data_IF_836355656683
#
_entry.id   IF_836355656683
#
_cell.length_a   1.000
_cell.length_b   1.000
_cell.length_c   1.000
_cell.angle_alpha   90.00
_cell.angle_beta   90.00
_cell.angle_gamma   90.00
#
_symmetry.space_group_name_H-M   'P 1'
#
loop_
_entity.id
_entity.type
_entity.pdbx_description
1 polymer ?
#
# COMPACT_ATOMS: atom_id res chain seq x y z
N UNK A 1 3.31 -23.91 18.64
CA UNK A 1 4.39 -23.41 17.82
C UNK A 1 5.51 -23.14 18.04
N UNK A 2 6.43 -23.37 17.07
CA UNK A 2 7.91 -22.72 17.42
C UNK A 2 8.12 -21.62 17.81
N UNK A 3 9.12 -20.76 18.59
CA UNK A 3 9.60 -19.87 18.81
C UNK A 3 9.66 -18.59 17.47
N UNK A 4 9.44 -17.64 17.28
CA UNK A 4 10.19 -16.84 16.10
C UNK A 4 11.57 -16.66 16.52
N UNK A 5 12.39 -17.00 15.57
CA UNK A 5 13.78 -17.17 15.76
C UNK A 5 14.06 -15.48 15.78
N UNK A 6 14.68 -14.77 16.95
CA UNK A 6 15.83 -13.59 16.91
C UNK A 6 16.98 -13.50 15.15
N UNK A 7 17.71 -15.10 15.35
CA UNK A 7 19.01 -14.83 14.69
C UNK A 7 18.41 -16.41 13.69
N UNK A 8 18.40 -16.20 12.35
CA UNK A 8 18.51 -17.07 11.18
C UNK A 8 19.79 -17.51 10.68
N UNK A 9 20.51 -17.77 10.35
CA UNK A 9 22.03 -17.98 9.86
C UNK A 9 21.51 -17.34 8.36
N UNK A 10 22.33 -16.07 7.85
CA UNK A 10 22.05 -16.20 6.31
C UNK A 10 22.96 -16.36 5.83
N UNK A 11 22.98 -17.25 4.80
CA UNK A 11 24.21 -18.18 3.81
C UNK A 11 24.71 -16.89 2.80
N UNK A 12 25.35 -16.40 2.83
CA UNK A 12 25.84 -15.36 1.99
C UNK A 12 26.59 -15.49 1.37
N UNK A 13 26.97 -17.18 0.68
CA UNK A 13 27.50 -17.53 -0.69
C UNK A 13 26.47 -17.43 -0.98
N UNK A 14 25.25 -17.47 -1.12
CA UNK A 14 24.18 -17.79 -1.92
C UNK A 14 23.92 -16.33 -2.74
N UNK A 15 25.27 -15.05 -2.07
CA UNK A 15 24.55 -13.62 -2.67
C UNK A 15 26.49 -13.32 -2.93
N UNK A 16 26.90 -14.39 -3.27
CA UNK A 16 28.24 -13.83 -4.24
C UNK A 16 28.19 -12.68 -5.63
N UNK A 17 29.21 -12.47 -6.08
CA UNK A 17 29.03 -11.19 -6.65
C UNK A 17 28.91 -12.18 -8.22
N UNK A 18 30.00 -13.05 -8.29
CA UNK A 18 30.24 -14.23 -9.44
C UNK A 18 29.11 -15.38 -9.86
N UNK A 19 28.11 -15.30 -9.17
CA UNK A 19 27.26 -16.43 -9.41
C UNK A 19 27.07 -15.78 -10.72
N UNK A 20 26.68 -17.00 -11.55
CA UNK A 20 26.03 -16.68 -13.30
C UNK A 20 24.17 -16.95 -12.79
N UNK A 21 23.92 -15.61 -13.48
CA UNK A 21 22.56 -14.98 -12.90
C UNK A 21 21.21 -16.55 -13.48
N UNK A 22 21.83 -17.13 -14.65
CA UNK A 22 20.75 -18.17 -14.58
C UNK A 22 20.43 -19.37 -13.18
N UNK A 23 21.80 -19.39 -12.61
CA UNK A 23 22.12 -19.92 -10.76
C UNK A 23 21.56 -19.59 -9.95
N UNK A 24 20.90 -18.15 -9.95
CA UNK A 24 20.80 -17.17 -8.89
C UNK A 24 19.42 -17.68 -8.25
N UNK A 25 18.82 -17.85 -6.40
CA UNK A 25 17.69 -18.25 -6.54
C UNK A 25 16.70 -17.13 -6.40
N UNK A 26 15.36 -16.76 -7.16
CA UNK A 26 14.46 -16.13 -7.20
C UNK A 26 13.33 -16.64 -5.56
N UNK A 27 13.19 -15.56 -5.47
CA UNK A 27 12.36 -15.75 -4.08
C UNK A 27 10.64 -14.90 -4.58
N UNK A 28 9.93 -15.26 -3.89
CA UNK A 28 8.12 -14.82 -4.23
C UNK A 28 7.47 -14.79 -5.23
N UNK A 29 8.17 -15.52 -5.93
CA UNK A 29 7.49 -15.86 -7.45
C UNK A 29 7.91 -14.96 -8.58
N UNK A 30 9.19 -14.17 -8.44
CA UNK A 30 10.00 -13.30 -8.84
C UNK A 30 10.26 -13.60 -10.09
N UNK A 31 10.04 -12.72 -11.63
CA UNK A 31 11.00 -13.28 -12.83
C UNK A 31 12.68 -13.46 -12.58
N UNK A 32 13.20 -14.08 -13.24
CA UNK A 32 14.63 -14.75 -12.54
C UNK A 32 15.22 -13.13 -13.82
N UNK A 33 14.75 -13.12 -15.01
CA UNK A 33 15.16 -11.89 -15.52
C UNK A 33 14.39 -10.52 -14.84
N UNK A 34 15.62 -9.60 -14.56
CA UNK A 34 15.32 -8.18 -14.34
C UNK A 34 15.01 -7.53 -15.32
N UNK A 35 14.23 -6.29 -15.43
CA UNK A 35 13.87 -5.34 -16.94
C UNK A 35 13.23 -4.58 -16.20
N UNK A 36 13.85 -3.22 -16.75
CA UNK A 36 12.94 -1.93 -16.52
C UNK A 36 12.41 -1.14 -17.53
N UNK A 37 11.57 -0.36 -17.65
CA UNK A 37 10.36 0.18 -18.43
C UNK A 37 11.51 1.21 -19.30
N UNK A 38 11.17 1.63 -20.54
CA UNK A 38 11.87 2.33 -21.49
C UNK A 38 11.80 4.14 -21.38
N UNK A 39 10.55 3.50 -20.61
CA UNK A 39 9.59 5.31 -20.47
C UNK A 39 9.30 5.73 -19.35
N UNK A 40 9.43 4.63 -18.60
CA UNK A 40 9.39 5.00 -16.82
C UNK A 40 10.82 4.32 -16.34
N UNK A 41 11.07 4.67 -14.73
CA UNK A 41 11.83 3.65 -14.07
C UNK A 41 11.41 2.30 -13.26
N UNK A 42 10.40 1.77 -13.52
CA UNK A 42 9.54 0.80 -12.74
C UNK A 42 10.18 -0.56 -13.03
N UNK A 43 10.05 -1.42 -12.35
CA UNK A 43 10.82 -2.71 -12.97
C UNK A 43 9.86 -3.80 -12.98
N UNK A 44 9.77 -4.77 -13.85
CA UNK A 44 8.70 -6.18 -13.89
C UNK A 44 9.14 -7.25 -12.20
N UNK A 45 10.21 -6.52 -11.77
CA UNK A 45 9.82 -7.02 -10.11
C UNK A 45 8.99 -6.46 -9.39
N UNK A 46 8.05 -5.67 -9.59
CA UNK A 46 6.90 -5.45 -8.78
C UNK A 46 5.71 -6.47 -8.78
N UNK A 47 5.38 -6.18 -7.20
CA UNK A 47 4.31 -7.02 -7.46
C UNK A 47 2.69 -6.43 -7.64
N UNK A 48 2.38 -7.30 -8.26
CA UNK A 48 0.92 -6.89 -8.30
C UNK A 48 -0.23 -6.76 -7.29
N UNK A 49 -1.49 -6.69 -7.23
CA UNK A 49 -1.95 -6.34 -6.08
C UNK A 49 -2.71 -7.69 -6.21
N UNK A 50 -3.12 -8.40 -4.88
CA UNK A 50 -4.09 -9.57 -4.65
C UNK A 50 -4.96 -9.70 -3.42
N UNK A 51 -5.87 -10.86 -3.39
CA UNK A 51 -6.49 -10.93 -2.78
C UNK A 51 -5.39 -11.07 -1.02
N UNK A 52 -4.96 -9.88 -0.24
CA UNK A 52 -4.55 -9.72 1.14
C UNK A 52 -4.46 -10.59 1.94
N UNK A 53 -5.86 -11.10 2.28
CA UNK A 53 -6.25 -12.02 3.28
C UNK A 53 -5.61 -13.67 3.40
N UNK A 54 -5.37 -13.42 1.81
CA UNK A 54 -4.86 -14.95 1.73
C UNK A 54 -3.26 -15.45 1.10
N UNK A 55 -2.01 -14.24 1.80
CA UNK A 55 -1.42 -14.14 2.10
C UNK A 55 -0.60 -14.46 3.29
N UNK A 56 0.57 -15.55 2.50
CA UNK A 56 1.19 -16.35 3.79
C UNK A 56 3.06 -16.05 3.51
N UNK A 57 3.85 -16.68 3.82
CA UNK A 57 5.01 -17.13 3.51
C UNK A 57 5.80 -17.22 2.00
N UNK A 58 4.89 -18.49 2.30
CA UNK A 58 5.07 -18.97 0.68
C UNK A 58 4.33 -18.90 -0.78
N UNK A 59 3.42 -17.22 -0.25
CA UNK A 59 2.82 -17.19 -1.72
C UNK A 59 3.48 -16.70 -3.01
N UNK A 60 3.21 -17.23 -3.65
CA UNK A 60 3.81 -16.36 -5.21
C UNK A 60 3.30 -15.41 -5.78
N UNK A 61 3.85 -14.23 -6.19
CA UNK A 61 2.91 -13.55 -6.38
C UNK A 61 3.16 -12.96 -8.19
N UNK A 62 2.28 -12.71 -8.75
CA UNK A 62 1.95 -12.02 -10.00
C UNK A 62 3.23 -10.77 -10.23
N UNK A 63 3.62 -10.16 -11.53
CA UNK A 63 4.47 -9.53 -10.89
C UNK A 63 3.71 -8.45 -12.67
N UNK A 64 4.25 -7.26 -12.45
CA UNK A 64 4.11 -6.58 -13.51
C UNK A 64 4.51 -6.67 -14.72
N UNK A 65 3.71 -6.87 -15.85
CA UNK A 65 4.61 -7.24 -17.08
C UNK A 65 5.36 -6.10 -18.02
N UNK A 66 6.18 -5.85 -18.46
CA UNK A 66 7.09 -5.30 -19.53
C UNK A 66 6.66 -5.99 -20.81
N UNK A 67 6.02 -5.55 -21.40
CA UNK A 67 5.68 -5.52 -22.46
C UNK A 67 6.96 -6.37 -23.95
N UNK A 68 6.98 -6.81 -25.08
CA UNK A 68 7.82 -6.94 -26.08
C UNK A 68 8.45 -5.68 -26.16
N UNK A 69 7.63 -4.74 -26.83
CA UNK A 69 8.11 -3.53 -26.86
C UNK A 69 8.79 -2.72 -25.75
N UNK A 70 9.34 -3.11 -24.66
CA UNK A 70 10.26 -2.28 -23.81
C UNK A 70 8.93 -1.89 -22.72
N UNK A 71 7.83 -1.41 -23.17
CA UNK A 71 6.86 -0.82 -21.79
C UNK A 71 5.93 -1.74 -21.37
N UNK A 72 5.94 -0.67 -19.80
CA UNK A 72 5.23 -1.35 -18.29
C UNK A 72 3.87 -1.04 -19.13
N UNK A 73 3.18 -1.94 -18.42
CA UNK A 73 1.30 -2.25 -18.49
C UNK A 73 1.22 -0.78 -17.93
N UNK A 74 1.50 0.14 -16.85
CA UNK A 74 1.04 0.83 -16.08
C UNK A 74 1.87 2.23 -17.13
N UNK A 75 2.60 2.05 -17.59
CA UNK A 75 2.71 3.40 -19.05
C UNK A 75 1.68 2.67 -20.07
N UNK A 76 1.06 1.87 -20.73
CA UNK A 76 0.24 1.64 -21.67
C UNK A 76 -0.86 1.57 -21.52
N UNK A 77 -1.01 1.82 -19.52
CA UNK A 77 -2.31 2.10 -19.69
C UNK A 77 -2.39 3.63 -19.72
N UNK A 78 -1.42 4.74 -19.33
CA UNK A 78 -1.27 5.67 -19.32
C UNK A 78 -1.46 6.59 -20.85
N UNK A 79 -0.99 5.74 -21.89
CA UNK A 79 -0.94 6.43 -23.33
C UNK A 79 -2.25 6.10 -23.85
N UNK A 80 -3.12 5.23 -23.29
CA UNK A 80 -4.93 4.76 -23.51
C UNK A 80 -5.75 6.17 -22.59
N UNK A 81 -5.16 6.65 -21.50
CA UNK A 81 -6.03 7.40 -20.83
C UNK A 81 -5.78 8.94 -21.43
N UNK A 82 -4.66 9.35 -22.43
CA UNK A 82 -4.18 10.60 -23.13
C UNK A 82 -5.21 10.31 -24.72
N UNK A 83 -4.92 9.35 -25.06
CA UNK A 83 -5.27 8.65 -26.91
C UNK A 83 -6.42 8.13 -26.68
N UNK A 84 -7.44 7.22 -25.61
CA UNK A 84 -8.57 6.53 -26.47
C UNK A 84 -9.68 6.78 -25.73
N UNK A 85 -9.85 7.63 -24.36
CA UNK A 85 -10.76 7.61 -23.40
C UNK A 85 -11.75 8.83 -23.44
N UNK A 86 -12.89 8.68 -24.13
CA UNK A 86 -13.51 9.96 -24.47
C UNK A 86 -14.07 10.48 -22.87
N UNK A 87 -13.09 11.46 -22.33
CA UNK A 87 -13.69 12.17 -20.98
C UNK A 87 -14.78 12.05 -20.30
N UNK A 88 -15.59 13.04 -21.93
CA UNK A 88 -16.47 13.80 -21.95
C UNK A 88 -17.81 12.91 -21.44
N UNK A 89 -17.39 12.02 -22.03
CA UNK A 89 -18.60 10.56 -22.06
C UNK A 89 -18.70 9.81 -21.01
N UNK A 90 -17.25 9.45 -20.25
CA UNK A 90 -16.40 9.39 -18.99
C UNK A 90 -17.75 9.81 -17.73
N UNK A 91 -17.56 11.13 -18.23
CA UNK A 91 -17.99 12.22 -16.86
C UNK A 91 -19.15 12.34 -17.22
N UNK A 92 -20.20 11.94 -18.28
CA UNK A 92 -21.67 11.39 -18.68
C UNK A 92 -22.37 10.77 -18.01
N UNK A 93 -22.20 9.03 -17.83
CA UNK A 93 -21.53 8.16 -17.26
C UNK A 93 -21.81 8.41 -15.73
N UNK A 94 -20.85 9.08 -15.45
CA UNK A 94 -20.69 9.51 -14.02
C UNK A 94 -22.46 10.33 -13.31
N UNK A 95 -22.61 11.57 -13.78
CA UNK A 95 -23.76 11.83 -14.04
C UNK A 95 -24.84 11.03 -14.05
N UNK A 96 -25.23 9.87 -14.95
CA UNK A 96 -26.10 9.47 -14.97
C UNK A 96 -26.22 8.77 -14.01
N UNK A 97 -24.94 7.82 -13.15
CA UNK A 97 -25.09 7.47 -12.29
C UNK A 97 -25.20 7.79 -10.86
N UNK A 98 -24.46 9.44 -10.77
CA UNK A 98 -25.08 9.96 -9.46
C UNK A 98 -26.84 10.45 -9.57
N UNK A 99 -27.17 10.51 -10.24
CA UNK A 99 -28.99 10.93 -11.03
C UNK A 99 -29.31 10.20 -10.16
N UNK A 100 -29.24 8.21 -11.00
CA UNK A 100 -29.69 6.95 -10.07
C UNK A 100 -29.88 6.90 -8.48
N UNK A 101 -28.63 7.34 -7.88
CA UNK A 101 -28.34 7.01 -6.92
C UNK A 101 -28.92 8.13 -5.61
N UNK A 102 -29.01 9.36 -6.17
CA UNK A 102 -28.68 10.46 -5.97
C UNK A 102 -30.49 11.18 -4.91
N UNK A 103 -29.84 10.87 -3.26
CA UNK A 103 -31.67 10.92 -2.61
C UNK A 103 -32.14 12.66 -2.58
N UNK A 104 -33.04 12.74 -2.24
CA UNK A 104 -33.68 13.82 -2.41
C UNK A 104 -34.03 14.81 -0.58
N UNK A 105 -34.07 13.33 -0.03
CA UNK A 105 -34.21 13.79 1.49
C UNK A 105 -33.08 14.07 2.35
N UNK A 106 -32.21 14.20 2.03
CA UNK A 106 -30.97 14.85 2.98
C UNK A 106 -29.85 13.65 3.52
N UNK A 107 -30.59 12.38 3.03
CA UNK A 107 -29.74 11.25 3.60
C UNK A 107 -29.07 11.05 2.56
N UNK A 108 -27.44 10.15 3.29
CA UNK A 108 -26.44 9.82 2.24
C UNK A 108 -26.64 8.78 1.00
N UNK A 109 -26.08 9.07 0.13
CA UNK A 109 -26.23 8.87 -1.10
C UNK A 109 -25.30 7.76 -1.64
N UNK A 110 -24.00 8.39 -1.19
CA UNK A 110 -22.68 7.65 -1.22
C UNK A 110 -21.47 7.59 -0.28
N UNK A 111 -21.11 6.94 0.03
CA UNK A 111 -19.81 6.38 0.71
C UNK A 111 -18.31 6.62 0.24
N UNK A 112 -17.57 7.42 0.72
CA UNK A 112 -16.23 8.07 0.53
C UNK A 112 -15.30 7.54 1.31
N UNK A 113 -14.02 6.40 1.28
CA UNK A 113 -14.01 5.95 2.10
C UNK A 113 -12.25 6.79 1.74
N UNK A 114 -11.49 6.98 2.82
CA UNK A 114 -10.17 7.61 2.95
C UNK A 114 -9.28 8.11 4.35
N UNK A 115 -8.18 8.83 4.45
CA UNK A 115 -7.14 9.24 5.57
C UNK A 115 -7.80 10.58 6.02
N UNK A 116 -8.25 11.43 4.85
CA UNK A 116 -8.12 12.89 4.80
C UNK A 116 -6.71 13.15 3.80
N UNK A 117 -6.37 12.29 3.01
CA UNK A 117 -5.12 12.70 1.91
C UNK A 117 -6.26 13.47 1.03
N UNK A 118 -5.24 13.77 0.41
CA UNK A 118 -5.34 14.65 -1.20
C UNK A 118 -6.64 14.11 -1.96
N UNK A 119 -6.46 12.53 -2.31
CA UNK A 119 -7.09 11.77 -3.09
C UNK A 119 -8.92 11.38 -2.49
N UNK A 120 -8.83 11.39 -1.25
CA UNK A 120 -10.19 10.90 -0.48
C UNK A 120 -10.28 12.39 -0.57
N UNK A 121 -10.01 13.52 -0.36
CA UNK A 121 -10.69 14.94 -0.19
C UNK A 121 -10.99 15.12 -1.16
N UNK A 122 -10.64 15.42 -2.88
CA UNK A 122 -10.84 15.45 -4.32
C UNK A 122 -12.10 14.79 -4.55
N UNK A 123 -11.89 13.22 -3.91
CA UNK A 123 -13.35 12.30 -4.21
C UNK A 123 -14.75 12.88 -3.38
N UNK A 124 -14.40 13.28 -2.61
CA UNK A 124 -15.37 13.46 -1.28
C UNK A 124 -16.17 15.01 -1.82
N UNK A 125 -15.09 16.21 -2.39
CA UNK A 125 -15.73 17.39 -2.47
C UNK A 125 -16.09 17.26 -3.81
N UNK A 126 -15.57 16.41 -5.21
CA UNK A 126 -16.17 16.16 -6.04
C UNK A 126 -17.41 16.29 -6.03
N UNK A 127 -17.81 15.31 -5.43
CA UNK A 127 -18.71 13.98 -5.30
C UNK A 127 -19.94 15.22 -4.35
N UNK A 128 -19.56 15.76 -3.73
CA UNK A 128 -20.63 16.82 -3.12
C UNK A 128 -20.81 18.13 -3.79
N UNK A 129 -19.94 18.37 -4.00
CA UNK A 129 -19.92 20.40 -5.02
C UNK A 129 -20.15 20.41 -6.46
N UNK A 130 -19.77 19.13 -7.11
CA UNK A 130 -19.64 19.09 -8.47
C UNK A 130 -21.00 18.29 -9.03
N UNK A 131 -21.43 17.15 -7.99
CA UNK A 131 -22.25 16.38 -8.56
C UNK A 131 -23.42 16.33 -7.57
N UNK A 132 -23.26 17.00 -6.80
CA UNK A 132 -24.77 17.33 -6.11
C UNK A 132 -24.62 16.50 -4.90
N UNK A 133 -24.15 15.06 -4.84
CA UNK A 133 -24.32 13.97 -3.87
C UNK A 133 -24.04 14.69 -2.24
N UNK A 134 -24.35 13.62 -1.53
CA UNK A 134 -24.49 13.66 0.47
C UNK A 134 -23.56 12.08 0.65
N UNK A 135 -22.26 12.53 0.52
CA UNK A 135 -21.18 11.61 0.53
C UNK A 135 -21.18 11.47 2.38
N UNK A 136 -20.85 9.84 2.87
CA UNK A 136 -20.80 9.51 4.41
C UNK A 136 -19.02 9.02 3.92
N UNK A 137 -18.11 9.97 4.37
CA UNK A 137 -16.92 9.29 4.64
C UNK A 137 -16.44 8.71 5.55
N UNK A 138 -15.72 7.86 5.24
CA UNK A 138 -15.01 6.53 6.15
C UNK A 138 -13.64 6.10 6.32
N UNK A 139 -13.08 6.50 7.80
CA UNK A 139 -11.65 6.21 7.58
C UNK A 139 -11.16 4.83 8.46
N UNK A 140 -10.17 4.05 8.15
CA UNK A 140 -9.69 3.26 8.77
C UNK A 140 -8.05 4.10 9.10
N UNK A 141 -8.37 3.77 10.40
CA UNK A 141 -7.22 4.69 10.92
C UNK A 141 -5.54 3.72 10.97
N UNK A 142 -4.30 5.04 10.09
CA UNK A 142 -3.14 4.59 10.51
C UNK A 142 -2.90 3.95 11.97
N UNK A 143 -1.67 2.84 11.94
CA UNK A 143 -1.17 2.23 12.64
C UNK A 143 -0.70 3.22 13.82
N UNK A 144 0.08 4.66 13.23
CA UNK A 144 0.65 5.15 14.44
C UNK A 144 0.36 7.12 13.26
N UNK A 145 -0.30 8.04 13.76
CA UNK A 145 -0.69 9.27 12.81
C UNK A 145 0.42 9.85 12.74
N UNK A 146 1.11 10.71 11.70
CA UNK A 146 1.86 11.72 11.88
C UNK A 146 0.73 13.19 12.27
N UNK A 147 1.96 14.27 13.00
CA UNK A 147 0.86 15.16 13.41
C UNK A 147 0.60 16.36 12.19
N UNK A 148 1.23 16.22 10.99
CA UNK A 148 0.16 16.67 9.82
C UNK A 148 -0.65 16.16 9.01
N UNK A 149 -0.37 14.52 9.16
CA UNK A 149 -1.59 13.84 8.75
C UNK A 149 -3.05 13.63 9.61
N UNK A 150 -2.45 13.92 10.64
CA UNK A 150 -4.38 14.53 11.66
C UNK A 150 -4.53 15.58 11.31
N UNK A 151 -3.62 16.23 11.31
CA UNK A 151 -4.12 17.93 10.79
C UNK A 151 -5.02 17.91 9.63
N UNK A 152 -4.43 17.40 8.47
CA UNK A 152 -5.25 16.81 7.14
C UNK A 152 -6.45 16.39 7.17
N UNK A 153 -6.67 15.07 8.16
CA UNK A 153 -7.64 14.93 8.63
C UNK A 153 -9.20 15.31 8.94
N UNK A 154 -8.63 16.56 10.05
CA UNK A 154 -9.78 17.27 10.63
C UNK A 154 -10.07 18.42 9.48
N UNK A 155 -9.07 18.73 8.88
CA UNK A 155 -8.94 19.63 7.86
C UNK A 155 -10.25 19.43 6.87
N UNK A 156 -9.89 17.88 6.75
CA UNK A 156 -10.94 17.32 5.67
C UNK A 156 -12.95 17.34 6.03
N UNK A 157 -12.43 16.74 7.80
CA UNK A 157 -13.63 17.04 8.08
C UNK A 157 -14.61 18.28 8.46
N UNK A 158 -14.00 19.13 8.55
CA UNK A 158 -13.98 20.74 9.15
C UNK A 158 -14.28 21.99 7.25
N UNK A 159 -13.98 20.90 6.22
CA UNK A 159 -14.71 21.66 5.16
C UNK A 159 -15.68 21.22 5.23
N UNK A 160 -16.57 19.85 5.91
CA UNK A 160 -17.95 19.86 5.75
C UNK A 160 -18.26 18.62 5.80
N UNK A 161 -17.74 18.14 5.64
CA UNK A 161 -17.69 15.81 6.02
C UNK A 161 -17.75 15.42 6.96
N UNK A 162 -19.29 14.76 7.17
CA UNK A 162 -19.65 13.94 8.59
C UNK A 162 -18.62 12.48 8.43
N UNK A 163 -17.56 11.89 8.91
CA UNK A 163 -17.04 10.89 8.98
C UNK A 163 -16.80 10.60 10.58
N UNK A 164 -16.79 8.99 9.72
CA UNK A 164 -16.53 7.73 10.83
C UNK A 164 -15.37 7.24 11.27
N UNK A 165 -14.52 7.54 12.01
CA UNK A 165 -13.06 6.80 12.04
C UNK A 165 -13.40 5.64 12.90
N UNK A 166 -12.53 4.76 12.04
CA UNK A 166 -12.16 3.43 12.74
C UNK A 166 -11.01 2.99 13.30
N UNK A 167 -10.64 3.10 14.65
CA UNK A 167 -9.60 2.58 15.00
C UNK A 167 -9.84 1.26 15.55
N UNK A 168 -8.74 0.71 14.74
CA UNK A 168 -8.65 -1.18 15.93
C UNK A 168 -8.55 -1.07 16.95
N UNK A 169 -8.65 -2.10 17.91
CA UNK A 169 -7.97 -2.58 18.64
C UNK A 169 -6.20 -2.52 18.84
N UNK A 170 -5.89 -1.66 19.51
CA UNK A 170 -4.49 -1.40 19.11
C UNK A 170 -3.49 -2.28 20.10
N UNK A 171 -3.90 -3.57 20.58
CA UNK A 171 -3.30 -4.35 20.86
C UNK A 171 -3.47 -5.47 19.89
N UNK A 172 -4.36 -5.69 19.46
CA UNK A 172 -4.33 -6.81 17.93
C UNK A 172 -3.91 -5.83 16.46
N UNK A 173 -4.44 -4.62 16.62
CA UNK A 173 -2.97 -3.92 15.33
C UNK A 173 -2.04 -4.57 15.42
N UNK A 174 -1.37 -3.83 16.57
CA UNK A 174 0.08 -4.06 16.76
C UNK A 174 0.63 -5.41 16.28
N UNK A 175 -0.01 -6.59 17.39
CA UNK A 175 0.39 -7.92 17.29
C UNK A 175 0.29 -8.55 15.52
N UNK A 176 -0.63 -7.82 14.98
CA UNK A 176 -0.81 -8.68 13.51
C UNK A 176 0.35 -8.18 12.83
N UNK A 177 0.60 -6.35 12.67
CA UNK A 177 1.39 -5.43 12.72
C UNK A 177 2.68 -6.28 12.93
N UNK A 178 3.12 -6.95 14.09
CA UNK A 178 4.56 -7.51 14.59
C UNK A 178 4.62 -9.10 13.35
N UNK A 179 3.43 -9.93 13.58
CA UNK A 179 3.44 -10.86 12.48
C UNK A 179 3.74 -10.50 11.10
N UNK A 180 2.83 -9.53 10.31
CA UNK A 180 3.35 -9.37 9.32
C UNK A 180 4.59 -8.75 8.71
N UNK A 181 5.47 -8.21 9.65
CA UNK A 181 6.90 -7.93 9.42
C UNK A 181 7.78 -9.02 9.80
N UNK A 182 7.84 -9.92 10.12
CA UNK A 182 7.91 -11.02 10.87
C UNK A 182 8.16 -12.37 9.92
N UNK A 183 6.76 -12.69 9.48
CA UNK A 183 6.08 -13.76 8.95
C UNK A 183 6.60 -13.03 6.62
N UNK A 184 5.99 -12.15 6.44
CA UNK A 184 5.65 -11.46 4.99
C UNK A 184 7.10 -10.53 4.79
N UNK A 185 7.54 -9.51 6.19
CA UNK A 185 8.17 -8.52 5.69
C UNK A 185 7.69 -7.51 5.03
N UNK A 186 6.03 -7.15 5.75
CA UNK A 186 5.42 -6.58 5.41
C UNK A 186 4.30 -6.00 6.24
N UNK A 187 5.01 -4.61 7.22
CA UNK A 187 4.77 -4.13 8.37
C UNK A 187 2.86 -3.66 8.07
N UNK A 188 2.70 -3.47 6.57
CA UNK A 188 1.34 -2.53 6.47
C UNK A 188 0.54 -3.26 5.89
N UNK A 189 0.73 -4.71 6.26
CA UNK A 189 -0.37 -5.22 5.86
C UNK A 189 -1.73 -5.64 6.78
N UNK A 190 -1.64 -4.93 8.18
CA UNK A 190 -2.63 -5.07 8.48
C UNK A 190 -3.64 -3.46 8.45
N UNK A 191 -3.24 -2.63 8.02
CA UNK A 191 -3.67 -1.55 7.38
C UNK A 191 -4.27 -1.76 6.23
N UNK A 192 -4.18 -2.37 4.92
CA UNK A 192 -4.26 -2.84 3.98
C UNK A 192 -5.22 -3.51 4.09
N UNK A 193 -5.57 -4.66 4.78
CA UNK A 193 -6.77 -5.42 5.14
C UNK A 193 -7.83 -4.46 5.75
N UNK A 194 -7.69 -3.31 6.28
CA UNK A 194 -9.32 -2.54 7.06
C UNK A 194 -9.05 -1.53 5.90
N UNK A 195 -8.24 -1.34 5.06
CA UNK A 195 -8.80 -0.59 3.61
C UNK A 195 -9.53 -0.78 2.63
N UNK A 196 -9.32 -1.94 2.22
CA UNK A 196 -9.96 -2.77 1.46
C UNK A 196 -11.72 -3.25 2.14
N UNK A 197 -11.65 -3.55 3.64
CA UNK A 197 -12.81 -4.41 4.11
C UNK A 197 -13.63 -2.73 4.69
N UNK A 198 -13.25 -1.69 5.85
CA UNK A 198 -14.10 -1.01 6.23
C UNK A 198 -15.66 -0.67 5.03
N UNK A 199 -14.82 0.12 4.40
CA UNK A 199 -16.01 1.01 3.46
C UNK A 199 -17.67 0.09 2.93
N UNK A 200 -16.92 -0.78 2.28
CA UNK A 200 -18.47 -2.33 1.38
C UNK A 200 -18.78 -2.52 3.14
N UNK A 201 -18.85 -3.13 4.05
CA UNK A 201 -19.01 -3.00 5.55
C UNK A 201 -19.80 -2.21 6.31
N UNK A 202 -19.67 -0.99 5.88
CA UNK A 202 -20.20 0.46 6.35
C UNK A 202 -21.00 0.91 5.24
N UNK A 203 -20.94 0.60 4.51
CA UNK A 203 -22.06 0.79 3.36
C UNK A 203 -23.40 -0.48 3.21
N UNK A 204 -22.95 -1.49 4.15
CA UNK A 204 -24.15 -2.32 3.98
C UNK A 204 -24.82 -1.87 5.11
N UNK A 205 -23.59 -1.64 6.56
CA UNK A 205 -24.67 -1.30 7.97
C UNK A 205 -25.39 0.41 7.90
N UNK A 206 -25.30 1.25 6.98
CA UNK A 206 -26.33 2.19 6.77
C UNK A 206 -27.04 2.08 5.65
N UNK A 207 -27.03 1.10 5.06
CA UNK A 207 -27.71 1.03 3.60
C UNK A 207 -27.44 1.71 2.18
N UNK A 208 -26.29 1.82 1.95
CA UNK A 208 -25.87 3.19 0.84
C UNK A 208 -25.06 2.47 -0.19
N UNK A 209 -26.10 1.86 -1.18
CA UNK A 209 -25.66 0.76 -2.14
C UNK A 209 -24.24 1.45 -3.17
N UNK A 210 -23.77 2.72 -2.84
CA UNK A 210 -22.59 3.61 -4.18
C UNK A 210 -21.77 3.80 -2.97
N UNK A 211 -20.47 3.05 -3.48
CA UNK A 211 -19.01 3.43 -2.67
C UNK A 211 -17.99 3.90 -3.83
N UNK A 212 -17.22 4.80 -3.75
CA UNK A 212 -16.54 5.37 -4.73
C UNK A 212 -14.80 5.57 -3.83
N UNK A 213 -14.40 4.31 -4.58
CA UNK A 213 -12.74 4.21 -4.15
C UNK A 213 -12.20 5.75 -5.29
N UNK A 214 -10.55 5.71 -5.31
CA UNK A 214 -10.20 6.73 -5.70
C UNK A 214 -9.65 6.06 -7.92
N UNK A 215 -8.43 5.95 -7.21
CA UNK A 215 -7.65 5.40 -9.10
C UNK A 215 -7.79 3.70 -8.94
N UNK A 216 -8.11 3.19 -10.29
CA UNK A 216 -7.85 2.03 -10.38
C UNK A 216 -6.75 1.31 -10.27
N UNK A 217 -6.12 -0.30 -9.23
CA UNK A 217 -5.16 -0.55 -9.29
C UNK A 217 -4.03 -0.87 -10.30
N UNK A 218 -4.65 -0.87 -11.96
CA UNK A 218 -3.98 -0.33 -13.22
C UNK A 218 -3.02 0.62 -13.38
N UNK A 219 -3.68 1.69 -12.81
CA UNK A 219 -2.88 2.85 -13.00
C UNK A 219 -1.37 2.81 -12.49
N UNK A 220 -1.19 1.83 -11.50
CA UNK A 220 -0.17 1.45 -10.44
C UNK A 220 0.47 0.17 -10.74
N UNK A 221 -0.07 -0.35 -12.25
CA UNK A 221 0.80 -1.78 -12.72
C UNK A 221 0.29 -3.20 -12.62
N UNK A 222 -1.36 -2.87 -12.35
CA UNK A 222 -2.11 -4.62 -12.82
C UNK A 222 -2.26 -4.38 -13.98
N UNK A 223 -2.54 -5.70 -14.41
CA UNK A 223 -3.62 -5.64 -15.82
C UNK A 223 -4.10 -5.00 -15.95
N UNK A 224 -3.66 -4.38 -17.57
CA UNK A 224 -4.50 -2.98 -18.16
C UNK A 224 -6.00 -3.74 -18.34
N UNK A 225 -6.43 -4.73 -18.58
CA UNK A 225 -7.48 -4.85 -18.86
C UNK A 225 -8.90 -4.85 -17.76
N UNK A 226 -8.07 -5.09 -16.03
CA UNK A 226 -8.74 -4.28 -15.44
C UNK A 226 -9.55 -2.71 -15.02
N UNK A 227 -8.95 -1.83 -16.28
CA UNK A 227 -9.57 -0.20 -16.34
C UNK A 227 -10.85 -0.20 -17.58
N UNK A 228 -10.73 -1.70 -17.86
CA UNK A 228 -12.23 -1.41 -19.11
C UNK A 228 -13.64 -1.28 -17.71
N UNK A 229 -13.38 -1.48 -16.64
CA UNK A 229 -14.35 -1.59 -15.92
C UNK A 229 -14.35 -0.68 -14.22
N UNK A 230 -15.59 0.35 -14.50
CA UNK A 230 -15.78 1.28 -13.17
C UNK A 230 -16.26 0.50 -12.04
N UNK A 231 -16.27 -0.97 -12.36
CA UNK A 231 -16.31 -1.38 -10.98
C UNK A 231 -15.10 -2.44 -10.45
N UNK A 232 -14.79 -2.40 -8.85
CA UNK A 232 -14.17 -3.06 -8.56
C UNK A 232 -14.45 -4.50 -8.11
N UNK A 233 -13.72 -5.55 -8.70
CA UNK A 233 -13.76 -6.75 -8.30
C UNK A 233 -14.26 -7.08 -6.84
N UNK A 234 -15.37 -7.78 -6.64
CA UNK A 234 -16.15 -8.22 -5.26
C UNK A 234 -15.03 -9.14 -4.38
N UNK A 235 -14.04 -9.57 -5.03
CA UNK A 235 -13.06 -10.82 -4.81
C UNK A 235 -12.39 -10.03 -3.69
N UNK A 236 -11.65 -8.86 -3.91
CA UNK A 236 -10.96 -7.97 -2.90
C UNK A 236 -11.56 -7.65 -1.30
N UNK A 237 -12.90 -7.83 -1.15
CA UNK A 237 -13.80 -7.23 -0.62
C UNK A 237 -14.64 -8.22 0.56
N UNK A 238 -14.73 -9.62 -0.01
CA UNK A 238 -15.44 -11.04 0.30
C UNK A 238 -15.05 -12.27 -0.21
N UNK A 239 -14.82 -13.07 1.08
CA UNK A 239 -14.86 -14.23 1.03
C UNK A 239 -15.99 -14.78 1.12
N UNK A 240 -16.32 -16.57 0.75
CA UNK A 240 -17.62 -17.54 1.17
C UNK A 240 -16.81 -18.30 2.28
N UNK A 241 -15.85 -18.05 2.67
CA UNK A 241 -14.55 -19.08 3.52
C UNK A 241 -13.97 -17.99 4.59
N UNK A 242 -13.48 -18.91 5.93
CA UNK A 242 -12.59 -18.21 6.82
C UNK A 242 -11.34 -19.65 6.53
N UNK A 243 -11.85 -20.33 5.94
CA UNK A 243 -10.54 -21.09 5.93
C UNK A 243 -9.36 -21.32 5.61
N UNK A 244 -9.53 -20.02 4.43
CA UNK A 244 -8.22 -19.40 3.97
C UNK A 244 -7.53 -18.12 4.37
N UNK A 245 -7.92 -17.60 5.33
CA UNK A 245 -7.83 -16.19 5.92
C UNK A 245 -6.43 -16.57 6.91
N UNK A 246 -5.29 -15.68 6.46
CA UNK A 246 -4.45 -15.31 6.88
C UNK A 246 -3.95 -13.80 7.21
N UNK A 247 -3.67 -13.74 8.32
CA UNK A 247 -3.75 -12.09 9.26
C UNK A 247 -1.99 -11.93 9.57
N UNK A 248 -1.35 -10.90 8.71
CA UNK A 248 0.42 -11.16 9.80
C UNK A 248 1.20 -12.95 8.88
N UNK A 249 0.54 -13.38 8.10
CA UNK A 249 0.64 -14.62 7.10
C UNK A 249 0.00 -15.67 8.15
N UNK A 250 -0.53 -15.26 8.93
CA UNK A 250 -0.95 -16.43 10.33
C UNK A 250 -2.03 -16.80 10.24
N UNK A 251 -2.72 -18.44 10.23
CA UNK A 251 -4.40 -18.44 10.23
C UNK A 251 -5.11 -17.78 11.34
N UNK A 252 -6.06 -17.86 11.03
CA UNK A 252 -7.23 -17.50 12.55
C UNK A 252 -6.96 -18.60 13.42
N UNK A 253 -6.96 -19.50 12.91
CA UNK A 253 -6.89 -20.78 13.74
C UNK A 253 -5.42 -20.20 15.30
N UNK A 254 -4.56 -20.44 14.62
CA UNK A 254 -3.51 -19.95 15.20
C UNK A 254 -3.41 -18.78 16.19
N UNK A 255 -4.37 -17.31 15.23
CA UNK A 255 -4.09 -16.22 15.77
C UNK A 255 -4.94 -16.37 17.08
N UNK A 256 -6.08 -17.19 17.40
CA UNK A 256 -6.72 -17.65 18.79
C UNK A 256 -6.20 -18.67 19.70
N UNK A 257 -5.90 -19.92 19.30
CA UNK A 257 -5.26 -20.66 20.11
C UNK A 257 -4.21 -20.65 20.33
N UNK A 258 -2.85 -20.00 19.62
CA UNK A 258 -1.44 -19.84 20.11
C UNK A 258 -1.37 -18.11 20.73
N UNK A 259 -1.70 -17.30 19.86
CA UNK A 259 -1.62 -16.04 20.07
C UNK A 259 -2.39 -15.30 21.34
N UNK A 260 -3.75 -16.24 21.49
CA UNK A 260 -4.96 -15.47 22.69
C UNK A 260 -5.57 -14.67 21.62
N UNK A 261 -6.04 -14.34 20.99
CA UNK A 261 -6.74 -13.06 20.29
C UNK A 261 -8.02 -13.33 20.07
N UNK A 262 -8.76 -12.37 20.56
CA UNK A 262 -10.23 -12.64 20.79
C UNK A 262 -10.85 -12.97 19.41
N UNK A 263 -11.48 -13.82 19.11
CA UNK A 263 -12.32 -13.60 17.81
C UNK A 263 -13.25 -12.31 17.01
N UNK A 264 -13.70 -11.92 18.03
CA UNK A 264 -14.10 -10.34 18.00
C UNK A 264 -13.53 -9.58 17.72
N UNK A 265 -12.12 -9.40 18.63
CA UNK A 265 -11.08 -7.85 17.82
C UNK A 265 -10.68 -8.55 16.52
N UNK A 266 -10.67 -10.00 16.09
CA UNK A 266 -10.39 -10.30 14.07
C UNK A 266 -11.21 -9.82 13.37
N UNK A 267 -12.88 -10.45 13.82
CA UNK A 267 -13.91 -9.61 13.10
C UNK A 267 -13.70 -8.47 11.99
N UNK A 268 -13.03 -7.31 12.67
CA UNK A 268 -12.87 -6.44 11.74
C UNK A 268 -11.88 -6.37 10.65
N UNK A 269 -11.22 -7.04 10.61
CA UNK A 269 -9.93 -7.45 9.56
C UNK A 269 -10.45 -8.24 8.24
N UNK A 270 -11.35 -8.96 8.71
CA UNK A 270 -12.02 -10.59 7.98
C UNK A 270 -12.92 -9.74 6.81
N UNK A 271 -12.89 -10.31 5.61
CA UNK A 271 -13.60 -9.70 4.50
C UNK A 271 -15.09 -9.79 4.55
N UNK A 272 -15.69 -8.99 4.02
CA UNK A 272 -17.48 -8.76 4.25
C UNK A 272 -17.83 -10.50 3.52
N UNK A 273 -19.13 -10.55 4.37
CA UNK A 273 -19.88 -11.60 3.45
C UNK A 273 -20.97 -11.42 2.07
N UNK A 274 -20.54 -12.05 1.01
CA UNK A 274 -20.89 -12.11 -0.06
C UNK A 274 -22.32 -11.70 -0.51
N UNK A 275 -23.19 -12.05 0.77
CA UNK A 275 -24.46 -11.96 1.48
C UNK A 275 -24.97 -10.72 1.56
N UNK A 276 -24.22 -10.25 2.22
CA UNK A 276 -24.36 -8.60 3.13
C UNK A 276 -24.37 -7.95 1.85
N UNK A 277 -22.93 -7.71 1.13
CA UNK A 277 -23.28 -6.85 0.08
C UNK A 277 -24.34 -7.05 -1.04
N UNK A 278 -24.43 -8.41 -1.43
CA UNK A 278 -25.97 -8.49 -2.43
C UNK A 278 -27.19 -8.50 -2.31
N UNK A 279 -27.59 -8.21 -0.36
CA UNK A 279 -28.86 -7.60 0.34
C UNK A 279 -29.24 -6.47 -0.08
N UNK A 280 -27.69 -5.52 -0.08
CA UNK A 280 -27.69 -3.75 -0.06
C UNK A 280 -27.58 -3.67 -1.33
N UNK A 281 -27.45 -4.53 -2.63
CA UNK A 281 -26.93 -3.97 -3.85
C UNK A 281 -25.97 -2.88 -3.25
N UNK A 282 -24.74 -3.15 -3.15
CA UNK A 282 -23.50 -2.37 -2.95
C UNK A 282 -22.82 -2.43 -4.44
N UNK A 283 -22.51 -1.05 -4.77
CA UNK A 283 -21.57 -1.41 -5.83
C UNK A 283 -19.82 -0.44 -5.55
N UNK A 284 -19.37 -0.57 -5.45
CA UNK A 284 -18.09 -0.28 -5.56
C UNK A 284 -17.23 0.13 -6.43
N UNK A 285 -17.35 1.65 -7.08
CA UNK A 285 -16.76 1.88 -8.73
C UNK A 285 -15.06 2.96 -8.11
N UNK A 286 -14.82 2.82 -9.02
CA UNK A 286 -13.47 3.34 -9.25
C UNK A 286 -13.77 4.99 -9.91
N UNK A 287 -13.47 6.04 -8.72
CA UNK A 287 -13.70 7.22 -9.60
C UNK A 287 -12.82 8.20 -10.45
N UNK A 288 -12.06 7.11 -10.26
CA UNK A 288 -10.44 7.73 -11.67
C UNK A 288 -11.27 6.95 -12.58
N UNK A 289 -12.23 6.11 -12.78
CA UNK A 289 -12.92 5.29 -14.62
C UNK A 289 -13.68 6.34 -14.93
N UNK A 290 -14.16 7.45 -14.46
CA UNK A 290 -15.29 8.63 -14.61
C UNK A 290 -14.36 10.13 -14.91
N UNK A 291 -13.68 10.33 -14.16
CA UNK A 291 -13.15 11.40 -13.96
C UNK A 291 -11.11 11.31 -14.19
N UNK A 292 -10.64 12.19 -15.08
CA UNK A 292 -9.00 11.77 -15.16
C UNK A 292 -8.48 12.56 -14.31
N UNK A 293 -8.02 11.26 -13.28
CA UNK A 293 -6.95 11.56 -12.33
C UNK A 293 -5.90 11.91 -12.44
N UNK A 294 -5.17 13.04 -11.52
CA UNK A 294 -4.13 13.48 -12.11
C UNK A 294 -3.42 13.45 -10.22
N UNK A 295 -2.48 12.92 -9.63
CA UNK A 295 -2.63 13.14 -8.43
C UNK A 295 -1.70 14.41 -8.02
N UNK A 296 -0.96 14.86 -8.95
CA UNK A 296 -0.40 16.11 -8.23
C UNK A 296 -2.05 17.40 -8.24
N UNK A 297 -2.69 17.28 -9.52
CA UNK A 297 -3.67 17.90 -9.11
C UNK A 297 -5.09 17.75 -8.20
N UNK A 298 -4.82 17.03 -7.75
CA UNK A 298 -5.49 16.66 -6.79
C UNK A 298 -4.73 16.88 -5.48
N UNK A 299 -3.48 17.17 -5.79
CA UNK A 299 -3.03 17.96 -4.62
C UNK A 299 -3.32 19.65 -4.10
N UNK A 300 -3.11 20.15 -5.54
CA UNK A 300 -3.24 21.51 -5.85
C UNK A 300 -4.86 21.63 -5.40
N UNK A 301 -5.75 21.21 -5.73
CA UNK A 301 -7.62 20.81 -5.20
C UNK A 301 -7.16 20.89 -3.96
N UNK A 302 -6.96 20.23 -3.10
CA UNK A 302 -7.00 19.65 -1.78
C UNK A 302 -6.70 20.94 -0.97
N UNK A 303 -5.78 21.59 -1.62
CA UNK A 303 -5.22 22.34 -0.67
C UNK A 303 -5.85 23.70 -0.89
N UNK A 304 -6.64 24.04 -2.04
CA UNK A 304 -7.01 24.96 -2.34
C UNK A 304 -8.91 25.09 -1.80
N UNK A 305 -9.27 24.11 -1.75
CA UNK A 305 -10.50 23.37 -0.99
C UNK A 305 -10.98 23.36 0.50
N UNK A 306 -9.54 22.28 0.86
CA UNK A 306 -9.43 21.77 1.53
C UNK A 306 -8.47 21.85 3.21
N UNK A 307 -7.86 22.80 2.52
CA UNK A 307 -6.87 23.27 4.08
C UNK A 307 -5.42 21.80 3.92
N UNK A 308 -5.69 21.39 3.09
CA UNK A 308 -4.52 20.63 3.04
C UNK A 308 -2.64 20.86 3.42
N UNK A 309 -2.17 20.19 3.70
CA UNK A 309 -0.65 20.65 4.07
C UNK A 309 0.01 19.55 3.76
N UNK A 310 1.21 19.51 3.38
CA UNK A 310 1.89 18.71 2.78
C UNK A 310 2.87 18.34 4.16
N UNK A 311 3.69 17.28 4.19
CA UNK A 311 4.47 17.13 5.38
C UNK A 311 5.83 18.45 5.26
N UNK A 312 6.20 18.74 6.52
CA UNK A 312 7.37 19.79 6.50
C UNK A 312 8.54 19.09 6.13
N UNK A 313 8.80 17.97 5.46
CA UNK A 313 10.01 17.58 4.81
C UNK A 313 9.63 16.20 3.70
N UNK A 314 10.71 15.76 3.29
CA UNK A 314 9.99 14.53 2.31
C UNK A 314 10.08 13.02 3.27
N UNK A 315 9.61 12.54 2.46
CA UNK A 315 9.41 11.34 2.93
C UNK A 315 10.63 10.31 3.00
N UNK A 316 11.47 9.81 3.84
CA UNK A 316 12.44 9.20 3.46
C UNK A 316 12.27 8.14 2.54
N UNK A 317 12.97 7.99 1.85
CA UNK A 317 12.95 7.14 0.44
C UNK A 317 12.43 7.92 -0.75
N UNK A 318 12.01 8.61 -0.57
CA UNK A 318 11.35 9.87 -1.86
C UNK A 318 11.90 11.21 -1.42
N UNK A 319 11.76 11.90 -2.66
CA UNK A 319 11.62 13.42 -2.86
C UNK A 319 10.11 14.12 -2.99
N UNK A 320 9.05 13.46 -2.34
CA UNK A 320 7.64 13.63 -2.30
C UNK A 320 7.59 14.75 -0.76
N UNK A 321 6.60 15.23 -0.86
CA UNK A 321 5.72 15.76 0.46
C UNK A 321 4.59 15.42 0.85
N UNK A 322 3.46 15.04 -0.10
CA UNK A 322 2.32 14.72 0.00
C UNK A 322 1.17 13.67 -0.25
N UNK A 323 2.09 12.38 -0.86
CA UNK A 323 1.67 11.03 -0.86
C UNK A 323 2.11 10.56 0.00
N UNK A 324 0.87 9.52 0.66
CA UNK A 324 0.77 8.61 1.40
C UNK A 324 2.14 9.73 3.42
N UNK A 325 1.48 10.29 3.50
CA UNK A 325 2.30 11.31 4.73
C UNK A 325 1.24 11.13 5.99
N UNK A 326 0.37 10.27 6.00
CA UNK A 326 -0.49 10.31 7.61
C UNK A 326 -0.09 8.98 8.37
N UNK A 327 0.48 8.25 7.76
CA UNK A 327 1.14 6.87 8.85
C UNK A 327 2.49 7.18 8.89
N UNK A 328 3.11 7.08 9.98
CA UNK A 328 4.52 6.86 10.44
C UNK A 328 5.08 5.38 9.71
N UNK A 329 4.57 4.55 9.99
CA UNK A 329 4.72 2.91 9.39
C UNK A 329 5.09 2.56 7.78
N UNK A 330 4.56 3.64 6.89
CA UNK A 330 4.75 3.71 5.96
C UNK A 330 6.34 4.21 4.78
N UNK A 331 6.95 4.79 5.66
CA UNK A 331 8.34 4.79 5.50
C UNK A 331 8.74 3.53 4.79
N UNK A 332 8.61 2.20 6.53
CA UNK A 332 9.19 0.92 6.62
C UNK A 332 8.54 0.07 5.98
N UNK A 333 7.13 0.19 5.44
CA UNK A 333 6.53 -0.24 4.08
C UNK A 333 7.13 -0.32 2.78
N UNK A 334 7.79 1.01 2.36
CA UNK A 334 8.44 0.98 1.04
C UNK A 334 9.93 0.44 1.16
N UNK A 335 10.17 0.61 2.19
CA UNK A 335 11.89 0.02 2.78
C UNK A 335 11.82 -1.26 2.49
N UNK A 336 10.91 -1.80 3.02
CA UNK A 336 10.21 -3.66 3.17
C UNK A 336 10.01 -3.70 1.73
N UNK A 337 9.81 -2.99 0.61
CA UNK A 337 9.14 -3.37 -0.62
C UNK A 337 10.63 -3.20 -1.35
N UNK A 338 11.03 -2.48 -1.07
CA UNK A 338 13.12 -2.36 -1.92
C UNK A 338 13.86 -3.24 -1.45
N UNK A 339 13.84 -3.74 -0.08
CA UNK A 339 14.23 -5.23 0.20
C UNK A 339 14.16 -6.59 -0.66
N UNK A 340 12.45 -6.72 -0.08
CA UNK A 340 12.19 -7.97 -1.21
C UNK A 340 12.07 -7.55 -2.92
N UNK A 341 11.86 -6.68 -3.44
CA UNK A 341 11.82 -6.42 -5.05
C UNK A 341 12.56 -5.65 -5.66
N UNK A 342 13.90 -4.97 -4.90
CA UNK A 342 14.87 -4.03 -5.27
C UNK A 342 14.14 -2.68 -5.92
N UNK A 343 13.31 -2.32 -5.95
CA UNK A 343 12.05 -0.91 -6.21
C UNK A 343 11.76 -0.56 -4.87
N UNK A 344 11.83 0.84 -4.22
CA UNK A 344 11.77 1.17 -3.39
C UNK A 344 10.47 2.59 -3.57
N UNK A 345 10.17 3.43 -2.64
CA UNK A 345 9.28 4.51 -2.84
C UNK A 345 9.74 5.58 -3.87
N UNK A 346 10.73 5.98 -4.65
CA UNK A 346 11.28 6.73 -5.52
C UNK A 346 10.60 6.46 -6.59
N UNK A 347 11.13 5.13 -7.22
CA UNK A 347 10.83 4.64 -8.18
C UNK A 347 9.21 4.68 -8.72
N UNK A 348 8.40 4.48 -7.31
CA UNK A 348 6.76 4.44 -7.60
C UNK A 348 6.69 5.83 -8.06
N UNK A 349 6.67 6.87 -6.89
CA UNK A 349 6.38 8.01 -6.92
C UNK A 349 7.04 8.86 -8.93
N UNK A 350 8.29 8.44 -8.78
CA UNK A 350 8.90 9.40 -10.25
C UNK A 350 8.06 8.38 -11.28
N UNK A 351 7.90 6.86 -11.29
CA UNK A 351 7.31 6.63 -12.39
C UNK A 351 5.81 6.87 -12.81
N UNK A 352 5.04 7.24 -11.51
CA UNK A 352 3.72 7.89 -11.48
C UNK A 352 3.98 9.48 -12.14
N UNK A 353 4.77 9.95 -11.70
CA UNK A 353 5.41 11.70 -12.47
C UNK A 353 5.67 11.71 -13.82
N UNK A 354 6.56 10.43 -14.22
CA UNK A 354 6.77 10.73 -15.80
C UNK A 354 5.81 10.22 -16.46
N UNK A 355 4.94 9.34 -15.88
CA UNK A 355 3.74 8.88 -17.02
C UNK A 355 3.08 10.19 -17.01
N UNK A 356 2.39 11.51 -15.83
CA UNK A 356 1.89 12.56 -16.15
C UNK A 356 2.53 13.21 -16.48
N UNK A 357 3.51 13.71 -17.41
CA UNK A 357 4.52 14.84 -17.81
C UNK A 357 4.98 15.82 -16.50
N UNK A 358 5.04 15.37 -15.65
CA UNK A 358 5.82 16.09 -14.21
C UNK A 358 7.17 16.44 -14.13
N UNK A 359 7.76 15.17 -14.78
CA UNK A 359 9.13 14.94 -14.86
C UNK A 359 9.68 13.95 -15.79
N UNK A 360 10.77 14.33 -16.48
CA UNK A 360 11.05 13.18 -17.54
C UNK A 360 12.11 11.60 -16.55
N UNK A 361 11.91 11.23 -17.70
CA UNK A 361 12.73 10.09 -17.56
C UNK A 361 13.73 9.74 -16.58
N UNK A 362 14.61 10.59 -17.28
CA UNK A 362 16.18 11.36 -16.94
C UNK A 362 16.16 11.94 -15.45
N UNK A 363 15.80 12.40 -15.29
CA UNK A 363 15.39 12.91 -13.74
C UNK A 363 14.62 11.73 -12.75
N UNK A 364 13.60 11.01 -12.95
CA UNK A 364 13.51 10.12 -12.40
C UNK A 364 14.28 9.20 -12.28
N UNK A 365 15.60 8.86 -13.59
CA UNK A 365 16.64 8.00 -13.15
C UNK A 365 17.44 8.79 -12.15
N UNK A 366 17.89 9.83 -12.20
CA UNK A 366 18.82 10.65 -10.79
C UNK A 366 18.22 10.82 -9.23
N UNK A 367 16.79 10.72 -9.53
CA UNK A 367 16.07 10.69 -8.07
C UNK A 367 16.40 8.98 -8.00
N UNK A 368 15.69 8.37 -8.06
CA UNK A 368 16.35 6.89 -7.86
C UNK A 368 16.72 6.37 -7.39
N UNK A 369 18.48 6.96 -8.16
CA UNK A 369 20.00 6.81 -7.77
C UNK A 369 19.85 7.76 -6.51
N UNK A 370 18.92 8.73 -5.97
CA UNK A 370 19.45 9.65 -4.75
C UNK A 370 18.97 9.11 -3.63
N UNK A 371 17.71 8.44 -3.42
CA UNK A 371 16.50 8.42 -3.00
C UNK A 371 15.89 6.81 -2.75
N UNK A 372 15.81 6.31 -3.98
CA UNK A 372 15.62 4.10 -3.43
C UNK A 372 16.37 3.59 -2.77
N UNK A 373 16.38 2.97 -1.55
CA UNK A 373 16.57 2.29 -0.63
C UNK A 373 17.33 2.92 0.50
N UNK A 374 16.80 4.37 0.71
CA UNK A 374 17.45 5.17 1.72
C UNK A 374 16.93 4.50 3.52
N UNK A 375 17.41 4.74 4.26
CA UNK A 375 17.10 4.06 5.39
C UNK A 375 15.55 4.62 6.24
N UNK A 376 15.06 4.23 6.93
CA UNK A 376 13.83 5.48 7.39
C UNK A 376 14.38 5.64 8.84
N UNK A 377 15.01 6.26 9.32
CA UNK A 377 15.26 6.79 10.72
C UNK A 377 14.66 7.40 11.22
N UNK A 378 13.37 8.19 10.61
CA UNK A 378 12.42 9.59 11.08
C UNK A 378 11.69 8.95 12.12
N UNK A 379 11.17 7.80 12.13
CA UNK A 379 9.97 7.57 13.13
C UNK A 379 10.80 5.92 13.82
N UNK A 380 11.61 5.36 13.39
CA UNK A 380 12.25 4.38 13.86
C UNK A 380 11.68 4.00 15.54
N UNK A 381 11.93 4.87 16.29
CA UNK A 381 12.44 4.63 17.38
C UNK A 381 10.76 4.40 17.99
N UNK A 382 9.58 4.94 17.44
CA UNK A 382 8.38 4.57 17.82
C UNK A 382 8.34 3.47 17.26
N UNK A 383 8.34 3.00 16.13
CA UNK A 383 7.87 2.17 15.36
C UNK A 383 8.42 0.84 16.00
N UNK A 384 10.02 0.96 16.59
CA UNK A 384 10.67 -0.44 17.53
C UNK A 384 9.78 -0.53 18.77
N UNK A 385 9.16 0.60 19.03
CA UNK A 385 8.06 0.44 20.93
C UNK A 385 7.15 0.05 20.05
N UNK A 386 6.54 0.89 18.92
CA UNK A 386 5.25 0.02 18.64
C UNK A 386 5.03 -1.35 17.86
N UNK A 387 6.30 -2.18 17.48
CA UNK A 387 7.05 -3.54 16.99
C UNK A 387 6.87 -4.38 18.25
N UNK A 388 6.87 -3.90 19.19
CA UNK A 388 7.36 -4.51 20.66
C UNK A 388 6.30 -5.10 21.44
N UNK A 389 6.65 -6.19 21.87
CA UNK A 389 5.49 -6.94 22.20
C UNK A 389 6.00 -6.91 23.96
N UNK A 390 5.32 -6.00 24.88
CA UNK A 390 5.66 -5.94 26.28
C UNK A 390 5.09 -7.16 27.33
N UNK A 391 5.18 -6.90 27.94
CA UNK A 391 4.51 -7.99 28.97
C UNK A 391 3.20 -8.00 29.58
N UNK A 392 2.85 -6.95 29.66
CA UNK A 392 1.75 -6.40 30.62
C UNK A 392 0.45 -6.53 29.60
N UNK A 393 0.75 -6.33 28.02
CA UNK A 393 -0.21 -5.82 26.22
C UNK A 393 0.04 -7.53 26.37
N UNK A 394 0.83 -7.91 25.93
CA UNK A 394 1.25 -9.12 25.20
C UNK A 394 1.75 -10.72 26.17
N UNK A 395 1.10 -10.91 27.42
CA UNK A 395 2.02 -11.70 28.25
C UNK A 395 2.00 -12.93 27.65
N UNK A 396 0.97 -13.82 26.54
CA UNK A 396 1.06 -14.71 25.91
C UNK A 396 2.02 -14.92 24.40
N UNK A 397 1.61 -13.75 23.56
CA UNK A 397 2.21 -13.76 22.79
C UNK A 397 3.47 -12.98 22.68
N UNK A 398 4.34 -12.54 23.56
CA UNK A 398 5.73 -12.65 23.73
C UNK A 398 6.50 -13.63 24.06
N UNK A 399 5.54 -14.50 24.61
CA UNK A 399 6.76 -15.72 24.59
C UNK A 399 6.79 -16.91 23.39
N UNK A 400 6.16 -16.14 22.31
CA UNK A 400 6.22 -17.15 21.29
C UNK A 400 7.82 -16.28 20.59
N UNK A 401 8.63 -15.12 21.07
CA UNK A 401 9.45 -14.69 20.38
C UNK A 401 10.67 -14.72 21.09
N UNK A 402 11.90 -15.47 20.52
CA UNK A 402 13.06 -15.04 21.24
C UNK A 402 13.24 -14.03 21.78
N UNK A 403 13.11 -12.89 21.04
CA UNK A 403 13.12 -10.95 21.09
C UNK A 403 11.66 -10.88 20.85
N UNK A 404 11.18 -10.45 22.24
CA UNK A 404 9.88 -9.61 21.83
C UNK A 404 10.41 -7.92 21.66
N UNK A 405 11.12 -7.69 21.93
CA UNK A 405 11.34 -6.04 21.68
C UNK A 405 12.20 -6.04 20.15
N UNK A 406 11.33 -5.32 19.54
CA UNK A 406 11.77 -5.30 18.36
C UNK A 406 13.26 -3.79 18.15
N UNK A 407 14.19 -4.40 17.80
CA UNK A 407 15.54 -2.61 17.61
C UNK A 407 15.85 -2.79 16.74
N UNK A 408 16.63 -2.17 15.80
CA UNK A 408 17.24 -1.95 14.67
C UNK A 408 17.70 -3.39 13.87
N UNK A 409 18.76 -3.76 14.88
CA UNK A 409 19.33 -4.98 14.73
C UNK A 409 18.77 -6.14 14.48
N UNK A 410 17.45 -5.99 14.99
CA UNK A 410 16.60 -7.55 14.33
C UNK A 410 15.95 -7.08 12.99
N UNK A 411 15.39 -5.80 13.39
CA UNK A 411 15.05 -5.73 11.95
C UNK A 411 15.72 -5.36 10.48
N UNK A 412 17.22 -5.45 10.72
CA UNK A 412 18.10 -5.46 9.88
C UNK A 412 18.40 -7.10 9.59
N UNK A 413 18.61 -7.82 10.60
CA UNK A 413 18.65 -9.74 10.59
C UNK A 413 17.40 -10.14 9.48
N UNK A 414 16.25 -9.30 9.64
CA UNK A 414 14.61 -9.32 9.38
C UNK A 414 14.96 -9.10 7.87
N UNK A 415 15.90 -7.77 7.73
CA UNK A 415 15.93 -7.75 6.17
C UNK A 415 16.32 -8.79 5.66
N UNK A 416 17.51 -9.01 5.85
CA UNK A 416 18.85 -9.55 4.69
C UNK A 416 17.87 -11.48 4.79
N UNK A 417 17.21 -11.32 6.00
CA UNK A 417 16.10 -13.14 5.00
C UNK A 417 15.30 -12.87 4.19
N UNK A 418 15.03 -11.58 4.11
CA UNK A 418 14.18 -11.06 2.79
C UNK A 418 14.74 -11.27 1.69
N UNK A 419 15.77 -10.65 1.10
CA UNK A 419 16.69 -10.59 0.16
C UNK A 419 16.75 -11.90 -0.53
N UNK A 420 16.20 -11.44 -1.81
CA UNK A 420 16.59 -12.48 -2.79
C UNK A 420 17.71 -12.46 -3.94
N UNK A 421 17.85 -13.91 -4.04
CA UNK A 421 19.67 -13.29 -4.49
C UNK A 421 20.25 -13.05 -5.93
N UNK A 422 18.78 -13.07 -7.14
CA UNK A 422 19.00 -12.51 -7.56
C UNK A 422 18.88 -11.23 -8.10
N UNK A 423 18.03 -10.32 -7.02
CA UNK A 423 18.13 -8.98 -7.15
C UNK A 423 19.28 -8.71 -6.14
N UNK A 424 20.06 -9.33 -5.20
CA UNK A 424 20.87 -8.50 -4.24
C UNK A 424 21.96 -9.52 -4.41
N UNK A 425 23.45 -8.95 -4.05
CA UNK A 425 24.97 -9.71 -4.11
C UNK A 425 25.17 -9.02 -2.84
N UNK A 426 26.13 -9.37 -2.30
CA UNK A 426 26.69 -9.01 -0.84
C UNK A 426 28.22 -9.53 -0.74
N UNK A 427 29.29 -8.43 -1.21
CA UNK A 427 30.44 -8.17 -1.08
C UNK A 427 30.97 -7.37 -0.23
N UNK A 428 32.31 -7.84 0.57
CA UNK A 428 33.32 -7.00 1.71
C UNK A 428 32.20 -6.48 2.60
N UNK A 429 31.47 -6.86 2.89
CA UNK A 429 30.14 -6.27 4.00
C UNK A 429 29.22 -5.48 3.67
N UNK A 430 28.78 -5.35 2.17
CA UNK A 430 27.89 -4.43 1.51
C UNK A 430 26.64 -5.07 0.62
N UNK A 431 25.73 -4.75 0.98
CA UNK A 431 24.75 -5.30 0.22
C UNK A 431 24.65 -4.31 -1.08
N UNK A 432 24.32 -5.02 -2.53
CA UNK A 432 24.10 -4.46 -3.58
C UNK A 432 22.74 -4.56 -4.18
N UNK A 433 22.35 -4.25 -5.53
CA UNK A 433 21.69 -4.77 -6.17
C UNK A 433 22.23 -5.29 -7.30
N UNK A 434 21.97 -5.99 -8.07
CA UNK A 434 22.63 -5.76 -8.94
C UNK A 434 22.11 -5.71 -10.22
N UNK A 435 20.63 -5.20 -10.48
CA UNK A 435 19.99 -4.56 -11.51
C UNK A 435 19.86 -3.29 -10.73
N UNK A 436 19.81 -2.08 -11.36
CA UNK A 436 19.31 -1.03 -11.61
C UNK A 436 18.80 0.18 -12.61
N UNK A 437 18.03 1.29 -12.63
CA UNK A 437 17.80 1.80 -13.83
C UNK A 437 19.19 3.08 -14.28
N UNK A 438 19.43 2.88 -13.15
CA UNK A 438 20.79 3.76 -13.52
C UNK A 438 22.08 3.20 -13.60
N UNK A 439 23.56 4.07 -13.54
CA UNK A 439 24.99 3.92 -14.04
C UNK A 439 25.30 3.80 -12.74
N UNK A 440 26.59 3.45 -12.30
CA UNK A 440 26.99 3.63 -10.95
C UNK A 440 26.84 2.88 -9.36
N UNK A 441 27.47 3.95 -8.75
CA UNK A 441 26.97 3.05 -7.08
C UNK A 441 25.77 4.52 -7.01
N UNK A 442 25.24 3.47 -5.94
CA UNK A 442 23.67 4.10 -5.26
C UNK A 442 24.13 5.37 -4.70
N UNK A 443 23.50 7.07 -4.39
CA UNK A 443 23.58 7.91 -3.46
C UNK A 443 22.83 7.79 -1.89
N UNK A 444 22.50 6.85 -2.07
CA UNK A 444 22.03 6.21 -0.49
C UNK A 444 22.69 4.80 0.25
N UNK A 445 22.95 4.65 1.37
CA UNK A 445 23.95 3.21 1.85
C UNK A 445 22.40 2.97 2.11
N UNK A 446 22.03 1.79 1.82
CA UNK A 446 21.05 0.87 1.54
C UNK A 446 20.92 0.21 2.88
N UNK A 447 21.05 0.79 4.10
CA UNK A 447 21.15 0.76 5.82
C UNK A 447 22.25 1.26 6.56
N UNK A 448 22.24 1.34 7.77
CA UNK A 448 22.93 1.66 8.90
C UNK A 448 23.40 3.43 8.89
N UNK A 449 23.12 4.19 8.53
CA UNK A 449 23.75 5.45 8.13
C UNK A 449 25.66 5.65 8.88
N UNK A 450 26.40 5.68 7.83
CA UNK A 450 27.41 6.33 8.42
C UNK A 450 27.81 6.48 9.69
N UNK A 451 28.09 5.95 10.84
CA UNK A 451 28.57 6.72 11.99
C UNK A 451 29.05 7.83 12.04
N UNK A 452 28.07 9.19 12.29
CA UNK A 452 28.39 10.27 12.33
C UNK A 452 29.26 10.22 13.65
#
# INVERSE_FOLDING_TARGET
>A
MEKYKRYIPIDYEKFAPDIPADKLETKFGLPQDVKFCKECVMSNQKPNSCYEFEHKADSIKKTMVIQPDGVCDACHACHNKVGAIDWDDRERQLKELCDKYRKTDGSYDCLVPGSGGKDSFYAAHMLKYKYNMHPLTVTWAPHIYTPWGFENFEAWIHAGFDNYLCTPNGMTHRLLTRLATENLFHPFQAFILGQKQLAPKMAAKFGIPLVFYGENEAEFGNPIADNESALRDERFFTANSKDNIYLGGVSLQQLEEDFKIDPADLSIYLPGETSDIKKNNIQVHYLGYYLKWHPQGAYYYSVEHGGFKPAPERTQGTYSKYNSIDDKIDDFFYYTTYIKYGIGRTTYDASQEIRNDEITRDEGVLLTKRYDGEFPDRFEQEIWDYLSLDERHFPWAKELFEQPIMDREYFMHLADRFRSPHIWKYDNGVWQLRHKPFDGDSECDFGVPSKS
#
